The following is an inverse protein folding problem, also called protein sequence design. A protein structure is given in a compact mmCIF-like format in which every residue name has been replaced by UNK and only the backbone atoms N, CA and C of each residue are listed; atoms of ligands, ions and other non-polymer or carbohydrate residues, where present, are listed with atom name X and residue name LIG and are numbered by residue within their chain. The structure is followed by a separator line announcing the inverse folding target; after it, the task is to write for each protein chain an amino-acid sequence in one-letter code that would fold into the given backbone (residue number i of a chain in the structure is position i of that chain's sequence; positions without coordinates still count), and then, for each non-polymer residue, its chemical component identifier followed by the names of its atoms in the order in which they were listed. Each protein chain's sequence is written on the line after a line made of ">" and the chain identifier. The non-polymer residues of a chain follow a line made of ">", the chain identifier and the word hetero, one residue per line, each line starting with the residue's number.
data_IF_724821599746
#
_entry.id   IF_724821599746
#
_cell.length_a   1.000
_cell.length_b   1.000
_cell.length_c   1.000
_cell.angle_alpha   90.00
_cell.angle_beta   90.00
_cell.angle_gamma   90.00
#
_symmetry.space_group_name_H-M   'P 1'
#
loop_
_entity.id
_entity.type
_entity.pdbx_description
1 polymer ?
#
# COMPACT_ATOMS: atom_id res chain seq x y z
N UNK A 1 17.49 -10.00 -4.07
CA UNK A 1 16.35 -11.17 -3.86
C UNK A 1 14.95 -10.95 -3.13
N UNK A 2 14.81 -9.96 -2.63
CA UNK A 2 13.17 -9.37 -2.61
C UNK A 2 12.61 -8.66 -3.83
N UNK A 3 13.14 -8.19 -5.02
CA UNK A 3 12.10 -7.96 -5.87
C UNK A 3 11.81 -9.42 -6.27
N UNK A 4 12.22 -10.51 -6.42
CA UNK A 4 12.24 -11.59 -6.98
C UNK A 4 10.87 -12.41 -6.05
N UNK A 5 11.54 -11.97 -4.83
CA UNK A 5 10.30 -13.04 -3.81
C UNK A 5 8.42 -11.88 -4.07
N UNK A 6 8.87 -10.96 -4.05
CA UNK A 6 7.88 -10.07 -4.27
C UNK A 6 6.76 -10.34 -5.50
N UNK A 7 7.78 -10.21 -6.53
CA UNK A 7 7.28 -10.60 -7.91
C UNK A 7 6.61 -11.89 -8.35
N UNK A 8 7.29 -13.03 -7.27
CA UNK A 8 6.80 -14.49 -7.27
C UNK A 8 5.47 -14.47 -6.42
N UNK A 9 5.15 -13.60 -5.41
CA UNK A 9 3.75 -13.26 -4.38
C UNK A 9 3.01 -12.44 -5.39
N UNK A 10 3.39 -11.67 -6.10
CA UNK A 10 2.52 -10.69 -6.59
C UNK A 10 1.97 -11.61 -7.57
N UNK A 11 2.46 -12.76 -8.94
CA UNK A 11 2.05 -13.70 -9.69
C UNK A 11 1.56 -14.48 -9.34
N UNK A 12 1.60 -14.84 -8.01
CA UNK A 12 0.54 -15.97 -7.31
C UNK A 12 -1.08 -15.41 -6.98
N UNK A 13 -0.62 -14.25 -6.69
CA UNK A 13 -1.77 -13.45 -6.40
C UNK A 13 -2.63 -13.19 -7.47
N UNK A 14 -2.06 -11.94 -8.26
CA UNK A 14 -2.99 -11.63 -9.49
C UNK A 14 -3.03 -12.38 -10.61
N UNK A 15 -2.09 -13.11 -10.84
CA UNK A 15 -1.75 -14.08 -12.34
C UNK A 15 -2.52 -15.13 -11.85
N UNK A 16 -2.25 -16.57 -11.49
CA UNK A 16 -2.15 -17.70 -11.17
C UNK A 16 -3.29 -18.33 -10.25
N UNK A 17 -3.90 -17.40 -9.02
CA UNK A 17 -4.53 -17.66 -7.89
C UNK A 17 -4.41 -18.58 -7.57
N UNK A 18 -3.28 -19.33 -7.64
CA UNK A 18 -2.55 -20.64 -6.82
C UNK A 18 -1.32 -19.64 -5.40
N UNK A 19 -1.67 -19.19 -4.14
CA UNK A 19 -1.32 -18.87 -3.79
C UNK A 19 -0.71 -19.83 -2.41
N UNK A 20 0.70 -19.37 -2.18
CA UNK A 20 1.47 -19.94 -1.03
C UNK A 20 0.92 -19.28 0.15
N UNK A 21 0.54 -19.88 0.91
CA UNK A 21 -0.73 -19.47 2.30
C UNK A 21 0.45 -19.21 3.60
N UNK A 22 1.84 -19.73 3.59
CA UNK A 22 2.18 -19.42 4.73
C UNK A 22 4.42 -19.40 4.04
N UNK A 23 4.49 -18.20 3.43
CA UNK A 23 5.76 -17.64 2.77
C UNK A 23 7.16 -17.29 3.84
N UNK A 24 7.17 -18.10 5.04
CA UNK A 24 8.06 -18.20 6.11
C UNK A 24 9.39 -18.10 5.67
N UNK A 25 10.34 -17.34 5.98
CA UNK A 25 11.83 -17.51 5.96
C UNK A 25 12.58 -18.71 5.74
N UNK A 26 12.01 -19.38 6.91
CA UNK A 26 12.33 -20.95 6.81
C UNK A 26 12.21 -21.79 5.29
N UNK A 27 11.14 -21.14 4.83
CA UNK A 27 10.44 -22.04 3.56
C UNK A 27 11.05 -21.54 2.32
N UNK A 28 12.01 -20.39 2.32
CA UNK A 28 12.36 -20.30 1.57
C UNK A 28 14.21 -19.95 1.39
N UNK A 29 14.45 -21.08 0.58
CA UNK A 29 15.78 -20.93 0.31
C UNK A 29 16.16 -20.37 -0.92
N UNK A 30 17.80 -19.77 -0.59
CA UNK A 30 17.72 -18.87 -1.72
C UNK A 30 19.77 -19.54 -2.18
N UNK A 31 19.86 -19.77 -3.67
CA UNK A 31 21.14 -20.31 -3.89
C UNK A 31 21.36 -19.89 -4.68
N UNK A 32 22.74 -19.68 -5.74
CA UNK A 32 22.79 -19.00 -6.85
C UNK A 32 22.83 -20.36 -8.13
N UNK A 33 22.09 -19.24 -8.76
CA UNK A 33 21.78 -20.02 -10.27
C UNK A 33 23.20 -19.26 -11.11
N UNK A 34 23.10 -20.47 -12.21
CA UNK A 34 24.18 -20.47 -13.22
C UNK A 34 24.53 -19.56 -13.43
N UNK A 35 23.85 -18.34 -13.64
CA UNK A 35 24.33 -17.26 -14.02
C UNK A 35 24.67 -15.86 -13.13
N UNK A 36 25.13 -16.76 -11.77
CA UNK A 36 25.23 -15.74 -10.46
C UNK A 36 23.94 -14.84 -9.96
N UNK A 37 22.90 -15.57 -10.55
CA UNK A 37 21.56 -15.18 -10.44
C UNK A 37 21.34 -15.61 -9.18
N UNK A 38 20.52 -14.65 -8.21
CA UNK A 38 19.87 -15.39 -6.80
C UNK A 38 18.49 -16.56 -7.74
N UNK A 39 18.69 -17.66 -7.35
CA UNK A 39 17.49 -18.32 -7.14
C UNK A 39 16.61 -18.66 -6.04
N UNK A 40 15.13 -18.60 -6.17
CA UNK A 40 14.32 -18.94 -4.67
C UNK A 40 13.83 -20.13 -4.67
N UNK A 41 14.07 -21.00 -3.71
CA UNK A 41 13.46 -22.22 -3.94
C UNK A 41 12.46 -22.34 -2.93
N UNK A 42 11.38 -22.38 -3.07
CA UNK A 42 9.99 -22.66 -2.16
C UNK A 42 10.56 -24.59 -1.80
N UNK A 43 10.80 -24.63 -0.11
CA UNK A 43 11.03 -25.86 0.72
C UNK A 43 9.93 -26.55 0.76
N UNK A 44 8.56 -25.48 1.30
CA UNK A 44 7.71 -25.80 1.78
C UNK A 44 6.49 -26.31 0.93
N UNK A 45 5.48 -27.04 0.83
CA UNK A 45 4.74 -27.03 0.04
C UNK A 45 3.04 -27.47 0.59
N UNK A 46 3.13 -27.47 1.81
CA UNK A 46 2.24 -28.17 2.28
C UNK A 46 0.67 -27.00 2.48
N UNK A 47 0.99 -25.97 2.55
CA UNK A 47 0.19 -25.01 2.64
C UNK A 47 -0.49 -24.07 1.52
N UNK A 48 -1.33 -24.34 0.54
CA UNK A 48 -2.14 -23.64 -0.54
C UNK A 48 -3.21 -23.54 -0.57
N UNK A 49 -3.67 -22.28 -1.27
CA UNK A 49 -4.87 -21.79 -1.24
C UNK A 49 -5.18 -21.24 -2.80
N UNK A 50 -6.33 -21.46 -3.44
CA UNK A 50 -6.82 -20.80 -4.57
C UNK A 50 -7.78 -19.78 -4.77
N UNK A 51 -7.76 -18.48 -5.19
CA UNK A 51 -8.19 -17.41 -5.26
C UNK A 51 -9.09 -18.30 -6.53
N UNK A 52 -10.48 -17.72 -6.47
CA UNK A 52 -11.50 -17.88 -7.59
C UNK A 52 -11.21 -16.87 -8.81
N UNK A 53 -11.00 -17.51 -10.09
CA UNK A 53 -11.12 -16.47 -11.28
C UNK A 53 -11.70 -15.03 -11.15
N UNK A 54 -13.16 -15.36 -10.09
CA UNK A 54 -13.88 -13.79 -10.37
C UNK A 54 -13.44 -12.87 -8.83
N UNK A 55 -12.84 -14.03 -7.63
CA UNK A 55 -12.12 -13.32 -6.95
C UNK A 55 -10.98 -12.70 -7.25
N UNK A 56 -10.45 -12.88 -7.66
CA UNK A 56 -8.91 -12.78 -8.16
C UNK A 56 -8.76 -11.77 -9.26
N UNK A 57 -10.13 -11.50 -9.93
CA UNK A 57 -10.33 -10.00 -10.80
C UNK A 57 -10.65 -9.10 -9.91
N UNK A 58 -11.73 -9.62 -9.13
CA UNK A 58 -12.63 -8.60 -8.25
C UNK A 58 -10.72 -7.85 -7.19
N UNK A 59 -9.75 -8.62 -6.95
CA UNK A 59 -8.99 -8.43 -6.41
C UNK A 59 -7.97 -7.46 -7.06
N UNK A 60 -7.63 -7.87 -8.51
CA UNK A 60 -6.97 -6.92 -9.35
C UNK A 60 -7.48 -5.37 -10.04
N UNK A 61 -9.15 -5.24 -9.69
CA UNK A 61 -9.51 -4.34 -10.01
C UNK A 61 -9.46 -3.43 -8.91
N UNK A 62 -9.68 -3.65 -7.50
CA UNK A 62 -9.51 -3.25 -6.11
C UNK A 62 -8.50 -2.46 -6.00
N UNK A 63 -7.34 -3.01 -6.35
CA UNK A 63 -5.72 -3.26 -6.54
C UNK A 63 -5.84 -1.64 -7.22
N UNK A 64 -6.22 -1.54 -7.98
CA UNK A 64 -6.10 -0.34 -9.54
C UNK A 64 -7.02 0.66 -8.84
N UNK A 65 -8.16 0.50 -8.22
CA UNK A 65 -9.17 1.68 -7.37
C UNK A 65 -8.17 2.10 -6.56
N UNK A 66 -7.74 1.27 -5.43
CA UNK A 66 -6.98 1.73 -4.43
C UNK A 66 -5.69 2.96 -4.85
N UNK A 67 -5.10 2.50 -6.27
CA UNK A 67 -3.97 3.20 -6.74
C UNK A 67 -4.83 4.81 -7.36
N UNK A 68 -5.90 4.42 -8.07
CA UNK A 68 -6.30 5.49 -8.47
C UNK A 68 -7.35 6.58 -7.62
N UNK A 69 -7.07 5.69 -6.25
CA UNK A 69 -8.42 6.64 -5.53
C UNK A 69 -9.50 7.00 -5.95
N UNK A 70 -10.04 5.99 -6.80
CA UNK A 70 -11.09 5.54 -7.22
C UNK A 70 -12.64 4.93 -5.80
N UNK A 71 -13.19 5.79 -4.90
CA UNK A 71 -13.79 5.80 -4.18
C UNK A 71 -14.88 4.76 -4.52
N UNK A 72 -15.52 4.54 -5.11
CA UNK A 72 -17.01 4.11 -6.09
C UNK A 72 -16.49 2.59 -6.56
N UNK A 73 -15.51 2.66 -6.89
CA UNK A 73 -14.85 0.90 -7.20
C UNK A 73 -14.45 0.35 -6.29
N UNK A 74 -13.74 1.18 -5.37
CA UNK A 74 -13.20 0.57 -4.15
C UNK A 74 -14.20 -0.06 -3.34
N UNK A 75 -15.67 0.85 -2.78
CA UNK A 75 -16.86 0.14 -2.57
C UNK A 75 -17.24 -1.24 -3.10
N UNK A 76 -17.87 -0.93 -4.61
CA UNK A 76 -17.57 -2.09 -5.76
C UNK A 76 -17.00 -3.43 -5.42
N UNK A 77 -15.57 -3.40 -5.52
CA UNK A 77 -14.84 -4.38 -5.67
C UNK A 77 -14.37 -4.84 -4.34
N UNK A 78 -14.48 -4.16 -3.00
CA UNK A 78 -15.02 -4.56 -1.74
C UNK A 78 -16.42 -5.28 -1.38
N UNK A 79 -17.42 -5.12 -1.91
CA UNK A 79 -18.57 -5.88 -2.46
C UNK A 79 -18.64 -6.82 -2.86
N UNK A 80 -17.82 -7.22 -3.69
CA UNK A 80 -17.13 -8.34 -5.02
C UNK A 80 -16.82 -9.24 -3.70
N UNK A 81 -15.95 -8.88 -2.97
CA UNK A 81 -14.90 -9.77 -2.19
C UNK A 81 -15.74 -10.25 -1.13
N UNK A 82 -17.49 -9.76 -0.95
CA UNK A 82 -17.86 -9.83 0.51
C UNK A 82 -17.78 -8.76 1.87
N UNK A 83 -16.78 -7.74 1.47
CA UNK A 83 -16.89 -6.90 2.30
C UNK A 83 -18.00 -5.79 2.19
N UNK A 84 -18.63 -5.37 3.09
CA UNK A 84 -19.79 -4.59 3.17
C UNK A 84 -19.37 -3.17 2.85
N UNK A 85 -19.81 -2.22 2.22
CA UNK A 85 -19.48 -0.87 1.57
C UNK A 85 -18.99 0.29 2.79
N UNK A 86 -19.89 -0.07 3.96
CA UNK A 86 -19.10 1.08 5.01
C UNK A 86 -17.79 0.81 5.39
N UNK A 87 -17.56 -0.62 5.25
CA UNK A 87 -16.16 -1.02 5.72
C UNK A 87 -15.04 -1.10 4.43
N UNK A 88 -14.93 -1.08 3.71
CA UNK A 88 -14.33 -0.46 2.56
C UNK A 88 -12.73 -0.36 2.37
N UNK A 89 -13.18 0.89 2.94
CA UNK A 89 -11.87 1.29 3.57
C UNK A 89 -10.65 0.95 4.71
N UNK A 90 -11.64 0.27 5.24
CA UNK A 90 -10.61 -0.68 6.40
C UNK A 90 -10.24 -1.98 5.42
N UNK A 91 -11.08 -2.70 5.15
CA UNK A 91 -10.21 -3.57 4.06
C UNK A 91 -9.15 -3.13 2.63
N UNK A 92 -9.66 -2.25 1.99
CA UNK A 92 -8.56 -1.75 1.07
C UNK A 92 -7.11 -1.17 2.02
N UNK A 93 -7.24 -0.35 3.50
CA UNK A 93 -6.00 -0.65 4.68
C UNK A 93 -5.80 -1.86 4.98
N UNK A 94 -6.25 -3.06 5.30
CA UNK A 94 -5.62 -4.44 5.42
C UNK A 94 -4.56 -4.69 4.49
N UNK A 95 -6.00 -4.72 3.16
CA UNK A 95 -4.71 -5.56 1.65
C UNK A 95 -3.75 -5.18 1.53
N UNK A 96 -4.14 -3.38 1.61
CA UNK A 96 -2.81 -2.63 0.67
C UNK A 96 -1.76 -2.53 1.59
N UNK A 97 -1.93 -3.10 3.23
CA UNK A 97 -0.92 -2.44 4.45
C UNK A 97 0.07 -1.01 4.39
N UNK A 98 -1.58 -0.37 4.25
CA UNK A 98 -0.64 1.21 3.67
C UNK A 98 -2.60 2.21 4.37
N UNK A 99 -2.39 3.16 5.28
CA UNK A 99 -3.36 4.07 5.66
C UNK A 99 -3.68 4.24 4.49
N UNK A 100 -5.28 4.04 3.90
CA UNK A 100 -6.02 4.75 3.35
C UNK A 100 -6.65 6.31 4.05
N UNK A 101 -6.95 6.97 2.99
CA UNK A 101 -7.22 7.89 4.01
C UNK A 101 -8.66 7.75 4.69
N UNK A 102 -9.27 8.21 6.16
CA UNK A 102 -9.86 8.12 6.79
C UNK A 102 -10.76 8.64 7.65
N UNK A 103 -11.77 8.83 7.89
CA UNK A 103 -12.59 10.08 8.96
C UNK A 103 -11.49 10.81 10.09
N UNK A 104 -10.76 9.68 10.91
CA UNK A 104 -10.12 10.04 11.76
C UNK A 104 -8.59 11.56 11.04
N UNK A 105 -8.77 11.09 10.31
CA UNK A 105 -7.90 12.14 9.03
C UNK A 105 -8.21 13.31 8.80
N UNK A 106 -9.81 13.56 8.87
CA UNK A 106 -10.53 14.82 8.68
C UNK A 106 -10.53 15.61 10.26
N UNK A 107 -10.50 14.70 11.50
CA UNK A 107 -10.38 14.96 12.35
C UNK A 107 -8.98 15.63 13.31
N UNK A 108 -8.03 14.65 12.57
CA UNK A 108 -6.99 14.49 13.19
C UNK A 108 -5.55 14.62 12.45
N UNK A 109 -4.71 15.27 12.48
CA UNK A 109 -4.03 15.23 11.88
C UNK A 109 -2.01 14.64 12.50
N UNK A 110 -1.51 13.93 11.69
CA UNK A 110 -0.26 13.20 12.26
C UNK A 110 0.81 14.24 12.64
N UNK A 111 1.87 13.77 14.00
CA UNK A 111 2.27 14.27 14.17
C UNK A 111 3.57 15.02 12.74
N UNK A 112 4.21 13.94 11.82
CA UNK A 112 5.10 14.42 10.95
C UNK A 112 4.66 15.24 10.10
N UNK A 113 3.31 15.30 9.82
CA UNK A 113 2.26 16.61 8.81
C UNK A 113 2.24 17.55 9.87
N UNK A 114 1.87 17.72 10.79
CA UNK A 114 1.61 18.92 11.63
C UNK A 114 2.93 19.69 11.76
N UNK A 115 3.88 18.63 12.46
CA UNK A 115 5.50 19.52 12.59
C UNK A 115 5.87 19.90 11.28
N UNK A 116 5.81 19.72 10.30
CA UNK A 116 5.89 20.42 8.53
C UNK A 116 4.94 21.32 7.76
N UNK A 117 3.83 21.87 8.85
CA UNK A 117 3.28 22.83 8.39
C UNK A 117 3.98 24.20 8.79
N UNK A 118 2.66 24.96 8.13
CA UNK A 118 3.37 26.50 8.37
C UNK A 118 2.59 27.19 9.61
N UNK A 119 2.67 27.93 10.46
CA UNK A 119 1.90 28.15 11.88
C UNK A 119 0.92 28.88 11.21
N UNK A 120 0.62 29.35 10.55
CA UNK A 120 -0.56 29.83 9.65
C UNK A 120 -1.80 28.59 9.01
N UNK A 121 -1.26 27.47 8.85
CA UNK A 121 -1.84 26.79 8.43
C UNK A 121 -2.01 25.51 9.48
N UNK A 122 -1.38 25.32 10.47
CA UNK A 122 -1.67 24.85 12.33
C UNK A 122 -2.92 25.63 12.74
N UNK A 123 -2.81 26.80 12.67
CA UNK A 123 -3.59 27.69 13.17
C UNK A 123 -5.05 27.78 12.47
N UNK A 124 -5.31 27.64 10.81
CA UNK A 124 -6.15 27.49 10.54
C UNK A 124 -7.04 26.13 10.31
N UNK A 125 -5.75 25.28 10.87
CA UNK A 125 -6.62 23.30 10.93
C UNK A 125 -6.97 22.91 12.37
N UNK A 126 -6.22 24.08 13.72
CA UNK A 126 -6.97 24.33 15.03
C UNK A 126 -8.42 24.93 14.69
N UNK A 127 -8.42 26.00 14.05
CA UNK A 127 -10.09 26.99 13.70
C UNK A 127 -11.05 25.81 12.94
N UNK A 128 -10.31 25.07 12.57
CA UNK A 128 -11.15 23.97 11.77
C UNK A 128 -11.76 22.62 12.55
N UNK A 129 -11.26 22.66 14.26
CA UNK A 129 -11.37 21.76 14.74
C UNK A 129 -10.69 20.48 14.96
N UNK A 130 -8.93 20.22 14.31
CA UNK A 130 -8.56 19.30 13.43
C UNK A 130 -7.31 19.43 14.76
N UNK A 131 -7.18 18.15 15.42
CA UNK A 131 -6.53 17.90 16.21
C UNK A 131 -5.23 17.29 16.46
N UNK A 132 -3.61 17.86 17.06
CA UNK A 132 -2.63 17.06 16.55
C UNK A 132 -2.66 15.82 17.43
N UNK A 133 -2.49 14.35 16.51
CA UNK A 133 -2.02 13.40 17.24
C UNK A 133 -0.65 13.25 17.92
N UNK A 134 -0.63 13.06 19.29
CA UNK A 134 0.46 12.52 19.73
C UNK A 134 1.42 11.61 18.82
N UNK A 135 2.83 11.36 19.01
CA UNK A 135 3.89 10.67 18.26
C UNK A 135 3.60 9.66 19.41
N UNK A 136 4.26 8.56 19.30
CA UNK A 136 4.00 7.08 20.21
C UNK A 136 5.02 7.49 21.52
N UNK A 137 5.68 7.94 21.14
CA UNK A 137 7.18 8.52 22.13
C UNK A 137 6.00 9.54 23.57
N UNK A 138 5.39 10.58 22.43
CA UNK A 138 4.58 11.46 24.01
C UNK A 138 3.65 10.79 24.31
N UNK A 139 2.92 10.11 23.31
CA UNK A 139 1.92 9.09 24.06
C UNK A 139 2.09 8.38 25.23
N UNK A 140 3.04 7.85 25.29
CA UNK A 140 4.37 6.81 26.46
C UNK A 140 4.51 7.69 27.25
N UNK A 141 4.54 9.31 26.98
CA UNK A 141 5.36 10.09 28.10
C UNK A 141 3.96 10.82 29.27
N UNK A 142 3.20 11.11 28.24
CA UNK A 142 2.09 11.78 29.08
C UNK A 142 1.47 11.30 30.23
N UNK A 143 1.29 12.15 30.91
CA UNK A 143 0.03 11.47 32.27
C UNK A 143 -0.87 10.77 32.12
N UNK A 144 -1.31 10.02 32.94
CA UNK A 144 -2.54 9.36 32.81
C UNK A 144 -3.95 9.85 32.67
N UNK A 145 -3.84 11.22 33.16
CA UNK A 145 -4.87 12.12 32.90
C UNK A 145 -5.38 12.65 31.23
N UNK A 146 -4.34 13.10 31.62
CA UNK A 146 -4.04 13.32 29.59
C UNK A 146 -4.42 12.32 28.80
N UNK A 147 -3.54 11.28 28.82
CA UNK A 147 -4.10 9.45 28.14
C UNK A 147 -5.66 9.53 28.45
N UNK A 148 -6.16 9.70 29.24
CA UNK A 148 -7.76 9.16 29.83
C UNK A 148 -8.93 10.13 28.81
N UNK A 149 -8.18 11.28 28.64
CA UNK A 149 -8.90 12.44 28.19
C UNK A 149 -8.81 12.12 26.60
N UNK A 150 -7.45 11.79 26.44
CA UNK A 150 -7.24 12.00 24.61
C UNK A 150 -7.94 10.65 24.81
N UNK A 151 -8.02 9.59 25.27
CA UNK A 151 -8.86 8.09 24.51
C UNK A 151 -10.72 8.54 24.78
N UNK A 152 -10.97 9.80 25.77
CA UNK A 152 -12.43 10.11 25.90
C UNK A 152 -12.59 10.61 24.67
N UNK A 153 -11.74 11.58 23.88
CA UNK A 153 -12.06 12.57 22.75
C UNK A 153 -12.17 11.64 22.20
N UNK A 154 -11.52 11.05 21.58
CA UNK A 154 -11.46 9.87 20.39
C UNK A 154 -11.95 8.57 20.22
N UNK A 155 -12.42 8.26 21.52
CA UNK A 155 -13.46 7.06 21.85
C UNK A 155 -14.59 6.31 21.04
N UNK A 156 -15.02 7.38 19.91
CA UNK A 156 -16.03 6.53 19.49
C UNK A 156 -15.56 6.43 17.76
N UNK A 157 -14.49 7.23 17.48
CA UNK A 157 -13.66 6.99 16.53
C UNK A 157 -12.71 5.61 16.61
N UNK A 158 -12.59 5.46 17.84
CA UNK A 158 -11.51 4.31 17.91
C UNK A 158 -12.65 3.34 17.95
N UNK A 159 -13.40 3.08 18.52
CA UNK A 159 -14.51 1.71 18.61
C UNK A 159 -15.15 1.54 17.07
N UNK A 160 -15.64 2.75 16.06
CA UNK A 160 -15.64 2.55 14.81
C UNK A 160 -14.81 1.72 14.40
N UNK A 161 -13.64 2.05 14.22
CA UNK A 161 -12.39 1.45 13.83
C UNK A 161 -11.99 0.31 14.19
N UNK A 162 -12.14 -0.14 15.80
CA UNK A 162 -12.04 -1.40 16.14
C UNK A 162 -13.13 -1.93 15.68
N UNK A 163 -14.20 -1.97 15.55
CA UNK A 163 -15.89 -2.61 15.22
C UNK A 163 -15.79 -3.13 13.60
N UNK A 164 -14.93 -2.37 13.18
CA UNK A 164 -14.72 -1.78 10.97
C UNK A 164 -14.22 -3.25 10.85
N UNK A 165 -12.31 -3.33 11.68
CA UNK A 165 -11.85 -4.16 11.87
C UNK A 165 -12.09 -5.69 12.30
N UNK A 166 -13.03 -5.60 13.09
CA UNK A 166 -13.56 -6.38 13.75
C UNK A 166 -14.49 -7.18 12.32
N UNK A 167 -15.57 -6.36 11.87
CA UNK A 167 -16.28 -6.63 10.87
C UNK A 167 -15.73 -7.04 9.61
N UNK A 168 -14.81 -6.40 9.40
CA UNK A 168 -13.68 -6.96 7.71
C UNK A 168 -13.23 -8.44 7.92
N UNK A 169 -13.00 -8.84 9.26
CA UNK A 169 -12.18 -9.85 9.43
C UNK A 169 -13.14 -11.06 9.36
N UNK A 170 -14.62 -10.91 9.87
CA UNK A 170 -15.46 -11.55 10.37
C UNK A 170 -15.80 -12.08 8.48
N UNK A 171 -16.20 -10.71 8.14
CA UNK A 171 -17.10 -10.90 6.77
C UNK A 171 -15.97 -11.58 5.75
N UNK A 172 -14.68 -11.42 5.72
CA UNK A 172 -13.73 -11.30 4.83
C UNK A 172 -13.61 -13.04 4.39
N UNK A 173 -13.50 -13.64 3.36
CA UNK A 173 -12.98 -15.17 3.03
C UNK A 173 -12.04 -15.20 3.72
N UNK A 174 -11.65 -16.76 3.86
CA UNK A 174 -10.55 -17.20 4.45
C UNK A 174 -8.93 -17.12 3.87
N UNK A 175 -9.68 -17.81 2.45
CA UNK A 175 -7.96 -17.28 1.59
C UNK A 175 -7.65 -15.64 1.42
N UNK A 176 -8.65 -14.82 1.87
CA UNK A 176 -7.91 -12.96 1.86
C UNK A 176 -7.15 -12.97 3.40
N UNK A 177 -7.97 -13.84 4.18
CA UNK A 177 -6.94 -13.81 5.65
C UNK A 177 -5.37 -14.58 5.29
N UNK A 178 -5.12 -15.40 4.37
CA UNK A 178 -3.55 -15.77 4.51
C UNK A 178 -3.24 -15.23 3.49
N UNK A 179 -4.05 -14.15 2.82
CA UNK A 179 -3.16 -13.65 1.90
C UNK A 179 -2.56 -12.39 2.49
N UNK A 180 -3.65 -12.11 3.53
CA UNK A 180 -2.85 -10.86 4.04
C UNK A 180 -1.70 -11.48 5.42
N UNK A 181 -1.59 -12.43 5.68
CA UNK A 181 -0.73 -12.91 6.57
C UNK A 181 0.66 -13.03 5.83
N UNK A 182 0.16 -13.24 4.74
CA UNK A 182 1.57 -13.61 3.36
C UNK A 182 2.23 -12.23 3.39
N UNK A 183 1.11 -11.39 2.88
CA UNK A 183 1.58 -10.05 2.74
C UNK A 183 2.35 -9.03 3.99
N UNK A 184 2.04 -9.65 5.07
CA UNK A 184 2.39 -9.34 6.41
C UNK A 184 4.22 -9.78 6.60
N UNK A 185 4.29 -11.10 6.44
CA UNK A 185 5.34 -12.16 6.41
C UNK A 185 6.37 -11.11 5.72
N UNK A 186 6.08 -11.12 4.57
CA UNK A 186 6.79 -10.62 3.05
C UNK A 186 6.97 -9.00 3.62
N UNK A 187 6.28 -8.28 3.71
CA UNK A 187 6.57 -6.90 4.40
C UNK A 187 7.75 -6.91 5.24
N UNK A 188 7.37 -7.76 6.44
CA UNK A 188 8.66 -8.00 7.51
C UNK A 188 9.83 -8.62 6.97
N UNK A 189 10.07 -9.20 6.52
CA UNK A 189 11.26 -9.36 5.73
C UNK A 189 12.01 -8.67 4.50
N UNK A 190 11.39 -7.90 3.71
CA UNK A 190 11.92 -6.63 3.39
C UNK A 190 12.37 -5.83 4.50
N UNK A 191 11.90 -4.94 5.36
CA UNK A 191 11.93 -4.75 6.31
C UNK A 191 12.87 -4.95 7.79
N UNK A 192 13.13 -5.84 7.39
CA UNK A 192 14.89 -6.34 7.65
C UNK A 192 16.00 -6.63 7.02
N UNK A 193 15.53 -6.23 5.30
CA UNK A 193 16.57 -5.95 4.76
C UNK A 193 16.91 -4.35 4.73
N UNK A 194 16.38 -3.99 5.25
CA UNK A 194 16.54 -2.16 5.60
C UNK A 194 15.47 -1.23 4.34
N UNK A 195 14.74 -2.09 3.37
CA UNK A 195 13.25 -1.59 3.26
C UNK A 195 13.50 -1.25 1.50
N UNK A 196 14.55 -1.77 0.98
CA UNK A 196 15.63 -1.31 -0.49
C UNK A 196 14.34 -1.15 -1.47
N UNK A 197 12.71 -1.74 -1.10
CA UNK A 197 12.46 -1.32 -2.14
C UNK A 197 10.55 -1.48 -2.22
N UNK A 198 10.25 -0.57 -3.18
CA UNK A 198 8.68 -0.30 -3.67
C UNK A 198 7.97 -1.41 -3.89
N UNK A 199 7.58 -1.72 -2.69
CA UNK A 199 7.02 -3.33 -3.11
C UNK A 199 5.68 -3.20 -3.13
N UNK A 200 5.02 -1.85 -3.35
CA UNK A 200 3.71 -1.34 -3.53
C UNK A 200 3.68 -1.05 -5.02
N UNK A 201 4.48 -0.54 -5.23
CA UNK A 201 4.31 -0.01 -7.23
C UNK A 201 4.51 -1.39 -7.49
N UNK A 202 5.19 -2.41 -6.66
CA UNK A 202 5.18 -3.74 -8.02
C UNK A 202 4.05 -4.65 -7.75
N UNK A 203 3.49 -4.11 -6.81
CA UNK A 203 2.28 -5.35 -6.53
C UNK A 203 0.61 -5.02 -7.16
N UNK A 204 1.09 -3.12 -7.18
CA UNK A 204 0.14 -2.43 -7.98
C UNK A 204 -0.22 -3.39 -9.89
N UNK A 205 1.65 -2.37 -10.26
CA UNK A 205 1.99 -2.89 -11.62
C UNK A 205 1.35 -4.70 -11.93
N UNK A 206 1.38 -5.56 -10.83
CA UNK A 206 1.28 -7.01 -11.06
C UNK A 206 -0.39 -6.86 -11.61
N UNK A 207 -1.17 -6.59 -10.17
CA UNK A 207 -2.48 -5.89 -10.39
C UNK A 207 -3.43 -5.35 -11.87
N UNK A 208 -2.88 -4.51 -11.80
CA UNK A 208 -2.67 -4.32 -12.90
C UNK A 208 -2.76 -4.92 -14.29
N UNK A 209 -1.55 -5.72 -14.17
CA UNK A 209 -1.20 -6.98 -15.52
C UNK A 209 -2.27 -7.98 -15.42
N UNK A 210 -2.70 -8.30 -14.29
CA UNK A 210 -3.41 -9.21 -13.95
C UNK A 210 -4.97 -9.12 -14.24
N UNK A 211 -5.59 -7.71 -14.13
CA UNK A 211 -6.72 -7.09 -15.32
C UNK A 211 -6.33 -7.29 -16.66
N UNK A 212 -5.36 -7.07 -17.34
CA UNK A 212 -5.34 -7.24 -18.81
C UNK A 212 -5.23 -8.76 -19.24
N UNK A 213 -4.99 -9.40 -17.83
CA UNK A 213 -5.62 -10.97 -18.75
C UNK A 213 -6.65 -11.39 -18.50
N UNK A 214 -7.83 -10.82 -17.55
CA UNK A 214 -9.31 -10.78 -17.64
C UNK A 214 -9.74 -10.46 -18.24
N UNK A 215 -9.48 -9.03 -18.68
CA UNK A 215 -9.86 -8.34 -20.20
C UNK A 215 -10.13 -8.73 -21.81
N UNK A 216 -8.51 -9.25 -21.57
CA UNK A 216 -8.50 -10.00 -23.00
C UNK A 216 -8.89 -11.22 -23.24
N UNK A 217 -9.72 -11.72 -22.28
CA UNK A 217 -10.27 -12.96 -22.15
C UNK A 217 -11.78 -13.18 -22.78
N UNK A 218 -12.45 -11.63 -22.23
CA UNK A 218 -13.61 -11.60 -22.49
C UNK A 218 -13.91 -10.47 -23.64
N UNK A 219 -13.06 -10.13 -23.96
CA UNK A 219 -13.45 -9.26 -25.46
C UNK A 219 -12.67 -9.17 -26.82
N UNK A 220 -13.21 -9.58 -27.72
CA UNK A 220 -12.74 -9.25 -29.03
C UNK A 220 -12.98 -7.88 -29.20
N UNK A 221 -11.94 -7.09 -28.97
CA UNK A 221 -11.62 -5.60 -29.50
C UNK A 221 -10.67 -5.07 -28.82
N UNK A 222 -9.61 -4.84 -29.63
CA UNK A 222 -8.46 -5.30 -30.03
C UNK A 222 -7.44 -3.92 -30.08
N UNK A 223 -7.59 -2.93 -30.13
CA UNK A 223 -6.61 -1.43 -29.90
C UNK A 223 -6.91 0.05 -29.08
N UNK A 224 -8.29 0.29 -29.40
CA UNK A 224 -8.37 1.34 -29.18
C UNK A 224 -8.30 1.33 -27.20
N UNK A 225 -9.13 0.76 -27.02
CA UNK A 225 -8.76 0.31 -25.07
C UNK A 225 -7.28 -0.03 -24.47
N UNK A 226 -6.16 0.07 -25.76
CA UNK A 226 -4.59 -0.09 -25.50
C UNK A 226 -4.30 1.65 -25.48
N UNK A 227 -4.81 2.16 -25.92
CA UNK A 227 -4.59 3.56 -25.75
C UNK A 227 -5.11 4.56 -24.80
N UNK A 228 -6.03 4.08 -24.72
CA UNK A 228 -6.80 5.37 -23.45
C UNK A 228 -6.21 4.61 -22.07
N UNK A 229 -6.01 3.37 -21.89
CA UNK A 229 -5.49 2.58 -20.62
C UNK A 229 -4.07 2.90 -20.48
N UNK A 230 -3.12 2.51 -21.68
CA UNK A 230 -1.66 3.05 -21.60
C UNK A 230 -1.80 4.55 -21.03
N UNK A 231 -2.73 5.33 -22.03
CA UNK A 231 -2.96 6.72 -21.69
C UNK A 231 -2.77 7.51 -20.39
N UNK A 232 -4.16 6.78 -19.86
CA UNK A 232 -4.14 6.84 -18.00
C UNK A 232 -3.11 6.25 -17.41
N UNK A 233 -2.14 5.03 -17.90
CA UNK A 233 -0.95 4.63 -16.86
C UNK A 233 0.37 5.52 -17.38
N UNK A 234 0.46 6.04 -18.40
CA UNK A 234 1.47 6.82 -19.29
C UNK A 234 1.31 7.96 -18.63
N UNK A 235 -0.12 8.76 -18.37
CA UNK A 235 0.09 9.91 -17.19
C UNK A 235 -0.24 10.04 -16.16
N UNK A 236 -0.30 8.67 -14.95
CA UNK A 236 -0.12 8.63 -14.22
C UNK A 236 1.39 8.64 -13.58
N UNK A 237 2.24 7.34 -14.54
CA UNK A 237 3.59 7.20 -14.44
C UNK A 237 4.01 8.85 -14.84
N UNK A 238 3.72 9.10 -15.88
CA UNK A 238 4.85 10.21 -16.20
C UNK A 238 4.32 11.43 -15.09
N UNK A 239 3.37 12.03 -14.80
CA UNK A 239 3.33 13.23 -14.11
C UNK A 239 4.02 12.21 -12.59
N UNK A 240 4.02 11.73 -11.82
CA UNK A 240 4.78 11.26 -10.59
C UNK A 240 6.52 11.29 -11.15
N UNK A 241 6.60 11.00 -12.08
CA UNK A 241 7.63 10.57 -12.78
C UNK A 241 8.61 11.77 -13.00
N UNK A 242 7.70 12.68 -13.65
CA UNK A 242 8.00 13.81 -14.36
C UNK A 242 8.44 15.13 -13.09
N UNK A 243 7.52 15.01 -11.68
CA UNK A 243 7.33 15.86 -10.79
C UNK A 243 8.82 15.46 -10.34
N UNK A 244 8.42 14.19 -10.16
CA UNK A 244 10.03 13.71 -9.14
C UNK A 244 11.23 14.18 -9.54
N UNK A 245 11.45 13.85 -11.15
CA UNK A 245 12.58 14.14 -11.74
C UNK A 245 12.53 16.11 -12.14
N UNK A 246 12.00 16.68 -12.25
CA UNK A 246 11.72 18.11 -11.90
C UNK A 246 12.06 18.63 -10.67
N UNK A 247 11.45 18.06 -9.40
CA UNK A 247 11.94 18.15 -8.04
C UNK A 247 13.74 17.42 -7.90
N UNK A 248 13.59 16.65 -8.55
CA UNK A 248 15.30 16.21 -8.72
C UNK A 248 16.41 17.09 -9.78
N UNK A 249 15.87 18.14 -10.26
CA UNK A 249 16.74 18.52 -11.22
C UNK A 249 16.21 20.31 -10.81
N UNK A 250 15.08 20.62 -10.83
CA UNK A 250 15.64 21.81 -9.67
C UNK A 250 16.90 21.69 -8.49
N UNK A 251 16.72 20.63 -7.64
CA UNK A 251 17.67 20.70 -6.65
C UNK A 251 19.02 20.22 -7.09
N UNK A 252 19.11 19.78 -8.37
CA UNK A 252 20.59 19.78 -8.93
C UNK A 252 20.82 21.14 -9.36
N UNK A 253 20.31 22.22 -9.49
CA UNK A 253 20.62 23.67 -10.13
C UNK A 253 20.61 24.37 -8.85
N UNK A 254 19.53 24.25 -7.90
CA UNK A 254 20.35 24.73 -6.89
C UNK A 254 21.34 24.71 -6.09
N UNK A 255 21.82 23.89 -5.87
CA UNK A 255 22.66 22.84 -5.88
C UNK A 255 24.29 23.69 -7.13
N UNK A 256 24.02 23.54 -7.86
CA UNK A 256 25.19 24.15 -9.03
C UNK A 256 25.47 25.96 -8.50
N UNK A 257 24.21 26.59 -8.09
CA UNK A 257 24.03 27.49 -7.86
C UNK A 257 24.58 28.09 -6.28
N UNK A 258 25.31 27.16 -5.68
CA UNK A 258 25.69 26.92 -4.25
C UNK A 258 24.31 27.58 -3.49
N UNK A 259 23.20 27.76 -3.63
CA UNK A 259 22.17 27.99 -2.65
C UNK A 259 21.34 26.63 -1.57
N UNK A 260 22.39 25.24 -2.24
CA UNK A 260 22.14 24.51 -1.21
C UNK A 260 23.29 24.08 -1.33
N UNK A 261 23.09 22.86 0.42
CA UNK A 261 24.47 22.39 0.41
C UNK A 261 24.71 21.42 -0.22
N UNK A 262 26.21 20.77 -0.48
CA UNK A 262 26.50 19.50 -1.37
C UNK A 262 26.25 18.21 -0.61
N UNK A 263 26.30 18.75 0.67
CA UNK A 263 25.76 16.98 1.41
C UNK A 263 24.48 16.88 1.09
N UNK A 264 23.51 17.56 0.56
CA UNK A 264 22.13 17.22 0.68
C UNK A 264 21.71 16.09 -0.53
N UNK A 265 22.68 16.10 -1.55
CA UNK A 265 23.37 14.96 -2.71
C UNK A 265 23.17 13.72 -1.92
N UNK A 266 23.43 13.15 -0.93
CA UNK A 266 23.37 12.28 -0.47
C UNK A 266 21.98 11.44 -0.07
N UNK A 267 21.36 12.40 0.49
CA UNK A 267 19.80 12.18 1.06
C UNK A 267 18.83 12.33 -0.55
N UNK A 268 19.14 12.44 -1.61
CA UNK A 268 18.53 12.62 -2.90
C UNK A 268 18.53 10.95 -3.68
N UNK A 269 19.85 10.56 -3.12
CA UNK A 269 20.58 9.08 -3.99
C UNK A 269 19.54 7.98 -3.27
N UNK A 270 18.43 8.05 -2.11
CA UNK A 270 17.28 7.30 -1.88
C UNK A 270 16.29 7.46 -2.44
N UNK A 271 15.91 8.44 -3.14
CA UNK A 271 14.79 8.51 -4.29
C UNK A 271 14.87 7.91 -5.51
N UNK A 272 16.08 7.29 -5.70
CA UNK A 272 15.54 6.67 -7.21
C UNK A 272 14.89 5.29 -7.03
#
# INVERSE_FOLDING_TARGET
>A
VDTKLIKAMAHQIFHSGFVHADPHPGNVYVRKGREGKAELILLDHGLYETISPNARESLCQLWKAILLKDDDKMKKYSLALGVKDKDYLTFCTFLSMRPIHRPIHELAILPEVWDKMSLEEQQKASREGKIRLPSEREFITMSNARRVEFRKQFKDIFNDIQDSVLRVLKDMPRTFLMIGRNLNQIRSIIRDHGNLIDRHTIMARSAIMGVRKHELVNKRRLWMDRLFICNDILNFISKDYVERWLKFKSLQMLAYFGYIPPETFNMIEEFR
#
